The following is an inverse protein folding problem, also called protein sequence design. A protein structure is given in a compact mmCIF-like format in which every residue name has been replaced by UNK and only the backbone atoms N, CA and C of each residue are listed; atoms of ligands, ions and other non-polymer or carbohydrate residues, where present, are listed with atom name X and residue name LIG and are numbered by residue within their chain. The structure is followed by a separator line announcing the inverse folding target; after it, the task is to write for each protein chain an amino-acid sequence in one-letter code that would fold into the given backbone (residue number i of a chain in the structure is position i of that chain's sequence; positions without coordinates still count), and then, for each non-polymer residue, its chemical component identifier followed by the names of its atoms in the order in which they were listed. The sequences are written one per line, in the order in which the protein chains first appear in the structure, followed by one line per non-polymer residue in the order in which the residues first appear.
data_IF_375084606827
#
_entry.id   IF_375084606827
#
_cell.length_a   1.000
_cell.length_b   1.000
_cell.length_c   1.000
_cell.angle_alpha   90.00
_cell.angle_beta   90.00
_cell.angle_gamma   90.00
#
_symmetry.space_group_name_H-M   'P 1'
#
loop_
_entity.id
_entity.type
_entity.pdbx_description
1 polymer ?
#
# COMPACT_ATOMS: atom_id res chain seq x y z
N UNK A 1 6.72 -12.44 -16.85
CA UNK A 1 6.15 -11.23 -18.66
C UNK A 1 6.47 -10.23 -18.78
N UNK A 2 7.07 -9.81 -19.71
CA UNK A 2 7.27 -8.34 -19.78
C UNK A 2 6.33 -7.37 -19.86
N UNK A 3 6.40 -6.78 -18.44
CA UNK A 3 5.04 -5.99 -18.15
C UNK A 3 4.90 -4.68 -18.55
N UNK A 4 6.12 -4.24 -19.28
CA UNK A 4 6.72 -3.10 -19.86
C UNK A 4 5.85 -2.91 -21.36
N UNK A 5 5.04 -3.09 -21.80
CA UNK A 5 4.61 -3.10 -22.97
C UNK A 5 4.64 -1.54 -23.41
N UNK A 6 5.07 -1.47 -24.29
CA UNK A 6 5.32 0.26 -24.29
C UNK A 6 4.08 0.86 -24.57
N UNK A 7 2.92 0.14 -25.16
CA UNK A 7 1.54 1.10 -25.57
C UNK A 7 0.83 1.17 -24.21
N UNK A 8 1.19 0.83 -22.96
CA UNK A 8 0.54 0.72 -21.43
C UNK A 8 0.29 2.16 -21.09
N UNK A 9 -0.78 3.25 -20.67
CA UNK A 9 -0.54 4.87 -20.33
C UNK A 9 -0.71 4.38 -19.09
N UNK A 10 0.37 3.75 -18.30
CA UNK A 10 0.61 3.96 -16.67
C UNK A 10 -0.10 5.27 -15.77
N UNK A 11 -1.00 4.92 -15.13
CA UNK A 11 -1.61 6.51 -14.67
C UNK A 11 -2.26 6.20 -13.08
N UNK A 12 -1.99 7.03 -12.61
CA UNK A 12 -2.57 6.85 -10.98
C UNK A 12 -3.84 7.80 -11.12
N UNK A 13 -4.94 7.66 -10.24
CA UNK A 13 -6.45 8.01 -10.64
C UNK A 13 -6.82 7.99 -9.62
N UNK A 14 -7.00 9.52 -8.81
CA UNK A 14 -7.92 9.54 -7.25
C UNK A 14 -9.21 9.64 -7.61
N UNK A 15 -10.27 9.20 -6.87
CA UNK A 15 -11.46 9.21 -7.13
C UNK A 15 -12.24 9.83 -5.50
N UNK A 16 -12.88 10.60 -5.47
CA UNK A 16 -13.31 11.48 -4.43
C UNK A 16 -15.17 11.02 -4.28
N UNK A 17 -15.35 10.42 -3.31
CA UNK A 17 -16.76 10.29 -3.12
C UNK A 17 -16.92 10.41 -1.40
N UNK A 18 -17.62 11.55 -1.96
CA UNK A 18 -18.22 12.70 -0.66
C UNK A 18 -19.61 11.72 0.01
N UNK A 19 -20.02 11.32 -0.98
CA UNK A 19 -21.45 10.60 -0.10
C UNK A 19 -21.03 9.34 0.30
N UNK A 20 -19.91 8.22 0.26
CA UNK A 20 -19.54 7.19 1.03
C UNK A 20 -18.29 7.66 1.88
N UNK A 21 -17.95 9.04 2.15
CA UNK A 21 -16.88 9.54 2.64
C UNK A 21 -15.72 8.86 2.28
N UNK A 22 -15.30 8.17 1.14
CA UNK A 22 -14.18 8.05 0.87
C UNK A 22 -13.31 8.22 0.03
N UNK A 23 -11.76 8.21 -0.40
CA UNK A 23 -10.52 8.88 -0.76
C UNK A 23 -10.36 7.20 -1.56
N UNK A 24 -10.47 6.92 -2.99
CA UNK A 24 -9.65 5.67 -3.52
C UNK A 24 -8.45 6.17 -4.43
N UNK A 25 -7.42 5.74 -4.56
CA UNK A 25 -6.57 5.83 -5.24
C UNK A 25 -6.36 4.43 -6.05
N UNK A 26 -5.95 4.10 -7.35
CA UNK A 26 -6.17 3.48 -7.77
C UNK A 26 -5.03 3.38 -8.98
N UNK A 27 -3.90 2.32 -9.40
CA UNK A 27 -3.37 2.33 -10.52
C UNK A 27 -3.31 1.40 -10.96
N UNK A 28 -2.57 1.07 -11.97
CA UNK A 28 -2.29 0.45 -13.30
C UNK A 28 -1.45 -0.41 -13.67
N UNK A 29 -0.46 -0.81 -12.00
CA UNK A 29 0.99 -1.17 -12.15
C UNK A 29 0.70 -2.72 -12.04
N UNK A 30 1.91 -2.92 -11.23
CA UNK A 30 2.43 -4.95 -11.34
C UNK A 30 1.34 -5.03 -10.29
N UNK A 31 0.67 -4.61 -9.34
CA UNK A 31 -0.07 -5.14 -8.38
C UNK A 31 0.96 -6.33 -7.47
N UNK A 32 -0.20 -6.90 -6.37
CA UNK A 32 0.70 -7.78 -5.44
C UNK A 32 -0.14 -9.36 -5.86
N UNK A 33 0.31 -10.36 -5.20
CA UNK A 33 -0.02 -11.52 -4.76
C UNK A 33 -0.50 -11.63 -3.67
N UNK A 34 -0.84 -12.88 -3.08
CA UNK A 34 -1.87 -13.34 -1.90
C UNK A 34 -0.68 -12.86 -0.98
N UNK A 35 0.45 -13.89 -1.27
CA UNK A 35 1.51 -13.60 -0.32
C UNK A 35 1.93 -12.41 -0.10
N UNK A 36 2.15 -11.44 -1.12
CA UNK A 36 3.07 -10.55 -1.02
C UNK A 36 2.28 -9.34 -0.74
N UNK A 37 0.66 -9.22 -0.62
CA UNK A 37 -0.03 -8.67 0.74
C UNK A 37 0.01 -9.05 2.12
N UNK A 38 0.29 -10.38 2.07
CA UNK A 38 0.68 -10.66 3.85
C UNK A 38 2.49 -10.21 4.14
N UNK A 39 3.14 -10.45 2.87
CA UNK A 39 4.34 -10.19 3.46
C UNK A 39 4.92 -8.20 3.56
N UNK A 40 4.11 -7.75 2.82
CA UNK A 40 4.53 -6.29 2.96
C UNK A 40 3.27 -5.45 3.40
N UNK A 41 2.18 -5.88 3.56
CA UNK A 41 1.00 -5.33 3.89
C UNK A 41 0.29 -6.12 5.34
N UNK A 42 0.27 -6.69 5.50
CA UNK A 42 0.03 -7.92 6.69
C UNK A 42 0.64 -7.76 7.73
N UNK A 43 2.24 -8.04 7.32
CA UNK A 43 3.42 -7.62 8.70
C UNK A 43 3.73 -6.34 8.30
N UNK A 44 3.48 -5.88 9.83
CA UNK A 44 3.47 -4.52 10.61
C UNK A 44 5.08 -4.22 9.63
N UNK A 45 5.90 -3.97 8.71
CA UNK A 45 7.06 -3.94 8.05
C UNK A 45 8.46 -4.12 8.88
N UNK A 46 8.78 -5.44 8.95
CA UNK A 46 9.72 -6.29 9.48
C UNK A 46 11.06 -5.35 8.93
N UNK A 47 10.90 -4.92 7.90
CA UNK A 47 12.15 -4.12 6.93
C UNK A 47 11.77 -2.92 7.54
N UNK A 48 10.99 -2.18 7.42
CA UNK A 48 10.83 -0.65 7.15
C UNK A 48 11.13 -0.28 8.80
N UNK A 49 10.06 -0.78 9.83
CA UNK A 49 10.13 -0.17 11.23
C UNK A 49 11.31 0.41 11.91
N UNK A 50 12.36 -1.24 11.40
CA UNK A 50 13.45 -1.13 12.21
C UNK A 50 14.54 -0.07 11.80
N UNK A 51 14.72 0.09 10.75
CA UNK A 51 15.51 0.93 9.68
C UNK A 51 14.70 2.35 9.94
N UNK A 52 13.49 2.50 9.55
CA UNK A 52 12.94 3.78 10.13
C UNK A 52 13.14 4.07 11.47
N UNK A 53 13.18 3.23 12.76
CA UNK A 53 13.70 3.75 14.14
C UNK A 53 15.12 4.77 13.79
N UNK A 54 15.83 3.21 13.17
CA UNK A 54 17.07 3.73 13.31
C UNK A 54 17.15 5.35 12.58
N UNK A 55 16.89 5.58 11.33
CA UNK A 55 16.93 6.69 10.11
C UNK A 55 16.30 7.78 10.93
N UNK A 56 15.44 7.94 11.83
CA UNK A 56 15.02 8.77 12.93
C UNK A 56 15.56 9.24 14.09
N UNK A 57 16.26 8.32 14.60
CA UNK A 57 17.63 8.70 15.80
C UNK A 57 18.46 9.31 15.39
N UNK A 58 18.93 9.09 13.64
CA UNK A 58 20.14 9.92 12.97
C UNK A 58 19.20 11.13 12.36
N UNK A 59 18.00 10.92 11.92
CA UNK A 59 17.67 12.96 11.29
C UNK A 59 17.36 13.64 12.29
N UNK A 60 17.44 13.82 13.43
CA UNK A 60 16.92 14.53 14.86
C UNK A 60 17.04 16.38 14.35
N UNK A 61 18.20 16.90 13.14
CA UNK A 61 18.61 17.49 12.84
C UNK A 61 18.05 18.80 11.44
N UNK A 62 17.03 17.63 11.05
CA UNK A 62 16.91 18.28 9.16
C UNK A 62 16.03 18.50 8.69
N UNK A 63 15.50 18.95 7.79
CA UNK A 63 14.52 19.14 6.63
C UNK A 63 13.75 17.86 6.02
N UNK A 64 15.00 16.73 6.15
CA UNK A 64 15.59 15.47 5.64
C UNK A 64 14.10 14.37 6.41
N UNK A 65 13.68 14.83 7.53
CA UNK A 65 12.66 13.90 8.48
C UNK A 65 11.72 13.28 6.96
N UNK A 66 10.98 14.24 6.42
CA UNK A 66 9.78 14.05 4.95
C UNK A 66 10.59 13.09 4.01
N UNK A 67 11.01 12.99 3.68
CA UNK A 67 12.10 11.70 3.00
C UNK A 67 11.66 10.16 3.52
N UNK A 68 12.17 10.37 4.61
CA UNK A 68 12.32 9.06 5.32
C UNK A 68 10.52 8.00 5.26
N UNK A 69 9.90 8.74 5.53
CA UNK A 69 8.66 7.90 5.15
C UNK A 69 8.22 7.36 3.98
N UNK A 70 8.84 7.83 3.12
CA UNK A 70 8.87 7.26 1.47
C UNK A 70 9.52 6.12 1.28
N UNK A 71 10.63 6.43 2.09
CA UNK A 71 12.23 5.04 1.66
C UNK A 71 11.53 3.61 2.15
N UNK A 72 11.57 3.67 3.74
CA UNK A 72 11.01 2.82 4.20
C UNK A 72 9.65 2.01 4.24
N UNK A 73 9.16 2.13 3.19
CA UNK A 73 7.97 1.63 3.17
C UNK A 73 6.74 1.44 3.96
N UNK A 74 6.48 2.35 4.95
CA UNK A 74 6.21 2.51 6.61
C UNK A 74 4.50 3.61 5.69
N UNK A 75 5.19 3.95 4.69
CA UNK A 75 4.37 4.80 4.06
C UNK A 75 2.60 4.66 4.00
N UNK A 76 1.90 2.96 3.51
CA UNK A 76 1.14 3.25 3.47
C UNK A 76 0.16 3.11 4.66
N UNK A 77 0.79 2.63 5.48
CA UNK A 77 0.21 2.74 7.17
C UNK A 77 -0.43 4.79 7.83
N UNK A 78 0.50 4.87 7.27
CA UNK A 78 -0.09 7.36 7.02
C UNK A 78 -1.25 7.24 7.10
N UNK A 79 -1.93 6.41 6.22
CA UNK A 79 -3.50 6.23 5.73
C UNK A 79 -4.16 6.34 6.87
N UNK A 80 -3.82 5.03 7.98
CA UNK A 80 -4.78 5.15 9.05
C UNK A 80 -4.49 6.15 9.85
N UNK A 81 -3.77 7.34 9.97
CA UNK A 81 -3.70 8.61 10.44
C UNK A 81 -5.64 9.71 9.92
N UNK A 82 -5.64 9.37 8.51
CA UNK A 82 -7.04 9.63 8.42
C UNK A 82 -8.33 9.00 8.53
N UNK A 83 -7.73 7.69 8.02
CA UNK A 83 -9.11 6.70 7.50
C UNK A 83 -9.11 6.18 9.07
N UNK A 84 -10.44 5.69 9.38
CA UNK A 84 -11.06 4.38 10.24
C UNK A 84 -11.18 2.65 9.76
N UNK A 85 -10.77 2.54 8.08
CA UNK A 85 -11.07 1.59 7.97
C UNK A 85 -10.27 1.79 6.17
N UNK A 86 -9.01 0.76 6.01
CA UNK A 86 -8.52 0.63 4.37
C UNK A 86 -9.10 -0.22 3.67
N UNK A 87 -9.39 -0.61 2.87
CA UNK A 87 -9.91 -1.62 1.88
C UNK A 87 -8.51 -1.61 0.84
N UNK A 88 -7.73 -2.49 1.01
CA UNK A 88 -6.82 -2.69 -0.41
C UNK A 88 -7.21 -3.67 -1.17
N UNK A 89 -7.30 -3.54 -2.95
CA UNK A 89 -8.19 -4.57 -3.72
C UNK A 89 -6.43 -4.47 -4.84
N UNK A 90 -6.05 -5.17 -4.82
CA UNK A 90 -4.88 -5.74 -6.03
C UNK A 90 -5.06 -6.98 -6.28
N UNK A 91 -4.41 -6.77 -7.47
CA UNK A 91 -4.40 -8.20 -8.15
C UNK A 91 -3.04 -8.10 -9.03
N UNK A 92 -2.04 -9.32 -9.02
CA UNK A 92 -0.77 -9.07 -9.61
C UNK A 92 -0.51 -8.79 -10.75
N UNK A 93 0.20 -8.88 -11.95
CA UNK A 93 0.29 -9.05 -13.24
C UNK A 93 0.42 -10.81 -13.54
N UNK A 94 1.07 -11.28 -12.56
CA UNK A 94 1.71 -12.60 -12.42
C UNK A 94 0.69 -13.59 -12.15
N UNK A 95 -0.43 -13.24 -11.60
CA UNK A 95 -1.51 -13.60 -11.21
C UNK A 95 -3.11 -13.98 -11.74
N UNK A 96 -3.87 -14.95 -11.95
CA UNK A 96 -5.15 -14.19 -12.37
C UNK A 96 -6.32 -13.99 -10.86
N UNK A 97 -5.74 -14.43 -9.99
CA UNK A 97 -6.51 -14.15 -8.88
C UNK A 97 -6.19 -12.63 -8.23
N UNK A 98 -7.38 -12.10 -8.13
CA UNK A 98 -6.71 -10.58 -7.22
C UNK A 98 -7.40 -10.95 -5.48
N UNK A 99 -6.75 -10.09 -4.85
CA UNK A 99 -6.39 -9.96 -3.03
C UNK A 99 -7.24 -9.07 -2.83
N UNK A 100 -8.41 -8.98 -1.59
CA UNK A 100 -8.96 -7.48 -1.00
C UNK A 100 -8.16 -8.14 0.57
N UNK A 101 -7.74 -7.40 0.09
CA UNK A 101 -7.10 -6.87 2.31
C UNK A 101 -7.84 -5.70 2.89
N UNK A 102 -8.46 -5.62 3.95
CA UNK A 102 -9.17 -4.84 5.25
C UNK A 102 -8.63 -4.99 6.22
N UNK A 103 -8.44 -3.66 7.00
CA UNK A 103 -7.57 -3.74 8.18
C UNK A 103 -8.17 -2.02 9.11
N UNK A 104 -8.94 -2.07 10.36
CA UNK A 104 -9.23 -0.65 10.94
C UNK A 104 -7.74 0.07 11.69
N UNK A 105 -6.79 -0.89 11.21
CA UNK A 105 -5.57 -0.24 11.91
C UNK A 105 -5.00 -0.96 13.56
N UNK A 106 -5.96 -1.77 13.80
CA UNK A 106 -5.97 -2.16 15.70
C UNK A 106 -5.43 -3.25 15.83
N UNK A 107 -4.77 -3.83 14.27
CA UNK A 107 -3.38 -4.83 15.05
C UNK A 107 -4.19 -6.02 14.29
N UNK A 108 -5.41 -6.34 13.66
CA UNK A 108 -5.77 -7.48 12.58
C UNK A 108 -6.06 -7.26 11.08
N UNK A 109 -6.30 -7.38 10.79
CA UNK A 109 -6.99 -7.44 9.10
C UNK A 109 -7.61 -8.57 8.87
N UNK A 110 -8.67 -8.28 7.45
CA UNK A 110 -8.61 -9.65 6.70
C UNK A 110 -8.19 -9.71 5.39
N UNK A 111 -7.84 -10.83 4.94
CA UNK A 111 -7.47 -10.89 3.51
C UNK A 111 -7.76 -12.20 2.83
N UNK A 112 -9.12 -11.88 1.71
CA UNK A 112 -9.58 -12.90 0.89
C UNK A 112 -9.03 -12.57 -0.29
N UNK A 113 -9.11 -13.96 -1.40
CA UNK A 113 -9.75 -14.08 -2.52
C UNK A 113 -10.33 -13.52 -3.46
N UNK A 114 -10.03 -12.76 -4.39
CA UNK A 114 -11.18 -12.02 -5.39
C UNK A 114 -10.90 -12.57 -6.25
N UNK A 115 -11.94 -12.42 -7.58
CA UNK A 115 -11.87 -11.89 -8.78
C UNK A 115 -11.60 -10.66 -9.09
N UNK A 116 -10.87 -10.07 -9.31
CA UNK A 116 -10.99 -8.40 -10.01
C UNK A 116 -10.85 -7.98 -11.54
N UNK A 117 -11.91 -7.88 -11.82
CA UNK A 117 -12.14 -7.35 -13.46
C UNK A 117 -11.74 -6.41 -13.90
#
# INVERSE_FOLDING_TARGET
QNILNDSSDFKIEIFLDKKNNTITIKDNGIGMTHDEVISNIGTIAKSGSRAFTEALKKSKNSKDDLSIIGQFGVGFYSSFMIANKIILNTKSADSDNGVKWISNGEGSFTIEDMKKE
#
